data_IF_066725786905
#
_entry.id   IF_066725786905
#
_cell.length_a   1.000
_cell.length_b   1.000
_cell.length_c   1.000
_cell.angle_alpha   90.00
_cell.angle_beta   90.00
_cell.angle_gamma   90.00
#
_symmetry.space_group_name_H-M   'P 1'
#
loop_
_entity.id
_entity.type
_entity.pdbx_description
1 polymer ?
#
# COMPACT_ATOMS: atom_id res chain seq x y z
N UNK A 1 -13.91 -1.01 1.22
CA UNK A 1 -13.50 0.16 1.81
C UNK A 1 -12.50 0.63 0.10
N UNK A 2 -11.92 -0.88 -0.11
CA UNK A 2 -11.78 -0.56 -1.69
C UNK A 2 -13.08 -0.82 -2.63
N UNK A 3 -14.02 -0.76 -2.39
CA UNK A 3 -15.05 -1.20 -3.30
C UNK A 3 -15.90 0.24 -3.34
N UNK A 4 -15.46 1.23 -2.42
CA UNK A 4 -16.52 2.61 -2.63
C UNK A 4 -15.66 3.37 -3.76
N UNK A 5 -14.85 3.10 -3.92
CA UNK A 5 -13.78 4.37 -4.45
C UNK A 5 -13.82 4.52 -6.05
N UNK A 6 -14.28 3.01 -6.81
CA UNK A 6 -14.28 2.73 -7.82
C UNK A 6 -15.83 2.74 -8.62
N UNK A 7 -17.11 3.21 -7.94
CA UNK A 7 -18.33 3.33 -8.07
C UNK A 7 -18.69 4.72 -8.70
N UNK A 8 -17.81 5.94 -8.33
CA UNK A 8 -17.58 6.79 -8.62
C UNK A 8 -17.40 7.56 -9.66
N UNK A 9 -16.02 6.36 -10.25
CA UNK A 9 -15.69 7.21 -11.61
C UNK A 9 -16.69 6.02 -12.95
N UNK A 10 -17.24 5.78 -12.67
CA UNK A 10 -18.27 5.03 -13.80
C UNK A 10 -19.03 5.60 -14.12
N UNK A 11 -19.64 6.51 -13.46
CA UNK A 11 -21.03 7.53 -13.47
C UNK A 11 -20.56 8.61 -14.47
N UNK A 12 -19.74 9.10 -14.85
CA UNK A 12 -19.46 10.28 -15.42
C UNK A 12 -18.69 9.98 -17.02
N UNK A 13 -18.82 9.01 -17.35
CA UNK A 13 -18.22 9.28 -18.61
C UNK A 13 -19.59 9.52 -20.16
N UNK A 14 -20.26 9.54 -19.60
CA UNK A 14 -21.65 9.92 -20.83
C UNK A 14 -21.79 11.16 -20.76
N UNK A 15 -21.45 12.19 -20.85
CA UNK A 15 -21.58 13.43 -21.74
C UNK A 15 -20.43 14.25 -22.28
N UNK A 16 -20.62 14.65 -23.57
CA UNK A 16 -19.65 16.24 -23.98
C UNK A 16 -18.47 15.57 -24.32
N UNK A 17 -18.59 15.69 -25.82
CA UNK A 17 -17.06 15.99 -26.36
C UNK A 17 -16.68 17.14 -26.40
N UNK A 18 -15.01 17.36 -26.27
CA UNK A 18 -14.20 17.97 -26.83
C UNK A 18 -12.81 17.37 -26.74
N UNK A 19 -12.27 16.52 -27.57
CA UNK A 19 -10.73 16.72 -27.29
C UNK A 19 -10.07 17.37 -27.11
N UNK A 20 -9.39 17.73 -25.76
CA UNK A 20 -8.39 18.41 -25.54
C UNK A 20 -7.26 17.33 -24.86
N UNK A 21 -5.97 17.79 -25.04
CA UNK A 21 -5.00 16.51 -25.08
C UNK A 21 -3.98 16.77 -23.93
N UNK A 22 -5.03 16.75 -22.53
CA UNK A 22 -4.25 16.19 -21.27
C UNK A 22 -4.97 15.14 -20.49
N UNK A 23 -5.01 14.10 -20.72
CA UNK A 23 -5.39 13.09 -20.04
C UNK A 23 -5.06 13.34 -18.53
N UNK A 24 -5.85 13.85 -17.54
CA UNK A 24 -5.51 14.04 -16.45
C UNK A 24 -5.83 12.79 -15.96
N UNK A 25 -4.30 11.78 -16.00
CA UNK A 25 -4.57 10.62 -15.14
C UNK A 25 -4.64 10.59 -13.90
N UNK A 26 -5.43 9.94 -12.82
CA UNK A 26 -5.07 10.06 -11.83
C UNK A 26 -4.43 9.89 -11.22
N UNK A 27 -3.66 10.86 -10.76
CA UNK A 27 -2.15 10.42 -9.69
C UNK A 27 -2.01 9.28 -8.87
N UNK A 28 -3.04 8.78 -8.18
CA UNK A 28 -3.06 7.43 -7.65
C UNK A 28 -2.79 6.63 -8.83
N UNK A 29 -3.75 6.39 -9.54
CA UNK A 29 -3.63 5.28 -10.98
C UNK A 29 -2.07 5.14 -11.62
N UNK A 30 -1.70 6.26 -11.54
CA UNK A 30 -0.17 5.99 -12.16
C UNK A 30 0.80 5.75 -11.23
N UNK A 31 0.72 6.38 -9.67
CA UNK A 31 1.75 5.77 -8.59
C UNK A 31 1.40 4.01 -8.53
N UNK A 32 -0.16 3.83 -8.49
CA UNK A 32 0.16 2.45 -8.41
C UNK A 32 0.70 1.61 -9.77
N UNK A 33 0.61 2.17 -10.99
CA UNK A 33 0.69 1.41 -11.87
C UNK A 33 2.64 1.56 -12.15
N UNK A 34 3.33 2.68 -11.33
CA UNK A 34 4.50 2.69 -11.21
C UNK A 34 5.14 1.64 -10.01
N UNK A 35 4.14 1.65 -9.19
CA UNK A 35 4.72 0.48 -8.12
C UNK A 35 4.74 -1.08 -8.59
N UNK A 36 3.79 -1.40 -9.87
CA UNK A 36 3.43 -2.46 -10.44
C UNK A 36 4.42 -2.93 -11.03
N UNK A 37 4.70 -1.67 -12.33
CA UNK A 37 5.84 -1.97 -13.15
C UNK A 37 7.43 -1.97 -12.21
N UNK A 38 7.34 -1.26 -11.31
CA UNK A 38 9.09 -1.84 -10.72
C UNK A 38 8.72 -2.78 -9.96
N UNK A 39 7.55 -3.64 -9.40
CA UNK A 39 7.93 -4.75 -9.44
C UNK A 39 7.76 -6.23 -10.45
N UNK A 40 7.39 -5.58 -11.49
CA UNK A 40 7.17 -6.19 -12.83
C UNK A 40 9.00 -6.77 -13.05
N UNK A 41 9.57 -5.42 -13.19
CA UNK A 41 11.11 -5.03 -13.44
C UNK A 41 11.87 -6.05 -12.43
N UNK A 42 11.42 -6.04 -11.21
CA UNK A 42 12.55 -6.89 -9.93
C UNK A 42 11.99 -8.80 -10.10
N UNK A 43 10.52 -8.91 -10.76
CA UNK A 43 10.76 -10.43 -10.97
C UNK A 43 11.24 -10.89 -11.75
N UNK A 44 11.78 -12.11 -11.20
CA UNK A 44 12.92 -13.14 -11.94
C UNK A 44 12.22 -14.02 -12.98
N UNK A 45 10.81 -13.56 -13.30
CA UNK A 45 9.91 -14.57 -14.28
C UNK A 45 10.09 -13.63 -15.56
N UNK A 46 9.96 -14.09 -16.88
CA UNK A 46 9.85 -13.09 -17.75
C UNK A 46 8.18 -13.00 -17.71
N UNK A 47 8.31 -11.55 -18.38
CA UNK A 47 6.74 -11.26 -18.78
C UNK A 47 5.51 -12.38 -19.15
N UNK A 48 6.33 -13.45 -20.08
CA UNK A 48 5.71 -13.98 -21.14
C UNK A 48 5.19 -15.17 -19.78
N UNK A 49 6.04 -15.65 -18.43
CA UNK A 49 5.43 -16.25 -17.26
C UNK A 49 4.24 -15.85 -16.79
N UNK A 50 4.60 -13.96 -16.57
CA UNK A 50 3.75 -13.36 -15.47
C UNK A 50 2.10 -13.82 -16.32
N UNK A 51 2.54 -13.09 -17.72
CA UNK A 51 0.74 -13.29 -18.38
C UNK A 51 0.20 -14.64 -18.55
N UNK A 52 1.09 -15.70 -18.80
CA UNK A 52 0.46 -17.40 -18.55
C UNK A 52 -0.25 -17.27 -17.38
N UNK A 53 0.22 -17.21 -16.31
CA UNK A 53 -0.43 -16.96 -14.70
C UNK A 53 -1.65 -16.34 -15.12
N UNK A 54 -1.55 -15.45 -15.67
CA UNK A 54 -2.61 -14.33 -15.30
C UNK A 54 -3.72 -14.88 -16.92
N UNK A 55 -3.75 -15.48 -17.19
CA UNK A 55 -4.13 -15.84 -19.08
C UNK A 55 -4.77 -15.25 -19.54
N UNK A 56 -3.79 -14.28 -19.89
CA UNK A 56 -3.66 -13.04 -21.09
C UNK A 56 -2.75 -13.46 -21.69
N UNK A 57 -2.56 -12.85 -22.95
CA UNK A 57 -1.47 -12.49 -23.69
C UNK A 57 -0.54 -11.44 -23.43
N UNK A 58 0.65 -12.03 -23.34
CA UNK A 58 2.26 -10.86 -23.02
C UNK A 58 1.84 -9.63 -23.79
N UNK A 59 1.20 -9.69 -25.08
CA UNK A 59 1.16 -8.30 -25.46
C UNK A 59 -0.01 -7.12 -24.99
N UNK A 60 -0.91 -8.28 -24.68
CA UNK A 60 -2.23 -7.37 -23.12
C UNK A 60 -1.70 -6.83 -22.15
N UNK A 61 -1.01 -7.72 -21.82
CA UNK A 61 -0.27 -7.09 -20.26
C UNK A 61 0.50 -6.16 -20.52
N UNK A 62 1.74 -6.31 -21.75
CA UNK A 62 2.35 -4.76 -22.18
C UNK A 62 1.72 -3.47 -22.16
N UNK A 63 0.13 -3.92 -22.98
CA UNK A 63 -0.70 -2.97 -23.09
C UNK A 63 -1.27 -2.31 -22.05
N UNK A 64 -1.13 -3.35 -20.78
CA UNK A 64 -1.64 -2.78 -19.57
C UNK A 64 -0.88 -1.90 -18.47
N UNK A 65 0.43 -2.39 -18.62
CA UNK A 65 1.28 -2.08 -18.07
C UNK A 65 2.36 -0.50 -18.22
N UNK A 66 2.13 -0.46 -19.63
CA UNK A 66 2.37 0.82 -20.55
C UNK A 66 1.10 1.84 -20.46
N UNK A 67 -0.03 1.49 -19.67
CA UNK A 67 -1.55 2.58 -19.84
C UNK A 67 -2.41 2.43 -21.30
N UNK A 68 -1.75 1.65 -21.72
CA UNK A 68 -2.31 1.66 -23.25
C UNK A 68 -3.62 1.15 -23.13
N UNK A 69 -4.37 -0.16 -22.34
CA UNK A 69 -5.48 -0.60 -21.73
C UNK A 69 -5.03 -0.26 -20.22
N UNK A 70 -6.85 0.59 -20.10
CA UNK A 70 -7.06 0.28 -18.68
C UNK A 70 -7.12 -1.02 -18.16
N UNK A 71 -6.85 -1.25 -16.75
CA UNK A 71 -6.64 -2.24 -16.07
C UNK A 71 -7.97 -2.62 -15.55
N UNK A 72 -8.42 -3.62 -15.44
CA UNK A 72 -10.08 -4.14 -14.63
C UNK A 72 -9.87 -4.68 -13.18
N UNK A 73 -10.14 -4.20 -12.06
CA UNK A 73 -10.04 -4.39 -10.80
C UNK A 73 -9.95 -5.87 -10.91
N UNK A 74 -10.25 -6.85 -11.52
CA UNK A 74 -9.90 -8.27 -11.41
C UNK A 74 -8.75 -8.51 -11.79
N UNK A 75 -8.26 -7.75 -13.05
CA UNK A 75 -6.78 -8.03 -12.92
C UNK A 75 -5.78 -7.43 -12.25
N UNK A 76 -6.34 -6.32 -11.76
CA UNK A 76 -5.37 -5.88 -10.70
C UNK A 76 -5.10 -6.17 -9.78
N UNK A 77 -5.79 -7.03 -8.63
CA UNK A 77 -6.35 -8.22 -7.58
C UNK A 77 -5.30 -9.11 -8.28
N UNK A 78 -5.40 -9.88 -9.32
CA UNK A 78 -4.88 -11.26 -9.42
C UNK A 78 -2.81 -10.49 -9.81
N UNK A 79 -3.11 -9.16 -10.46
CA UNK A 79 -1.66 -8.93 -11.04
C UNK A 79 -0.59 -8.65 -9.81
N UNK A 80 -1.42 -8.13 -8.81
CA UNK A 80 -0.68 -7.77 -7.18
C UNK A 80 -0.32 -8.97 -6.33
N UNK A 81 -1.67 -10.38 -6.60
CA UNK A 81 -1.21 -11.28 -5.89
C UNK A 81 -0.28 -11.87 -6.39
N UNK A 82 -0.27 -12.16 -7.55
CA UNK A 82 1.01 -12.98 -8.82
C UNK A 82 2.61 -11.97 -8.07
N UNK A 83 2.29 -10.40 -8.09
CA UNK A 83 3.68 -10.15 -8.32
C UNK A 83 4.38 -9.93 -6.37
N UNK A 84 3.37 -10.40 -5.62
CA UNK A 84 3.24 -10.65 -4.01
C UNK A 84 3.49 -9.22 -3.32
N UNK A 85 2.50 -8.31 -4.32
CA UNK A 85 2.40 -6.95 -3.69
C UNK A 85 1.69 -6.90 -2.30
N UNK A 86 2.04 -6.67 -1.33
CA UNK A 86 1.02 -6.38 -0.03
C UNK A 86 -0.27 -5.21 -0.32
N UNK A 87 -1.28 -5.24 -0.43
CA UNK A 87 -2.16 -4.26 -0.99
C UNK A 87 -2.43 -3.44 0.28
N UNK A 88 -2.53 -3.71 1.65
CA UNK A 88 -2.12 -3.07 2.72
C UNK A 88 -1.16 -1.70 2.98
N UNK A 89 -0.26 -2.33 2.27
CA UNK A 89 1.28 -1.17 2.45
C UNK A 89 1.29 -0.49 1.18
N UNK A 90 0.67 -0.88 0.32
CA UNK A 90 0.28 -0.18 -1.19
C UNK A 90 -0.26 0.76 -0.88
N UNK A 91 -1.66 0.61 -0.51
CA UNK A 91 -2.56 2.15 0.24
C UNK A 91 -1.51 3.07 0.84
N UNK A 92 -1.24 2.52 2.29
CA UNK A 92 -0.49 3.06 3.05
C UNK A 92 0.67 4.52 2.18
N UNK A 93 1.43 3.34 1.03
CA UNK A 93 2.20 4.40 0.31
C UNK A 93 1.71 5.02 -0.92
N UNK A 94 0.81 4.96 -1.04
CA UNK A 94 0.68 6.00 -2.31
C UNK A 94 -0.81 6.70 -1.80
N UNK A 95 -1.73 6.24 -1.22
CA UNK A 95 -3.23 6.83 -0.85
C UNK A 95 -2.68 7.93 0.78
N UNK A 96 -1.89 7.85 1.51
CA UNK A 96 -1.85 8.27 2.32
C UNK A 96 -0.29 9.05 2.34
N UNK A 97 0.83 8.80 2.24
CA UNK A 97 1.98 9.42 2.28
C UNK A 97 2.56 9.64 0.33
N UNK A 98 1.61 9.29 -0.42
CA UNK A 98 1.54 10.03 -1.59
C UNK A 98 2.80 9.78 -2.42
N UNK A 99 3.54 8.71 -2.24
CA UNK A 99 4.74 7.98 -2.95
C UNK A 99 4.68 6.38 -2.73
N UNK A 100 5.12 6.09 -4.48
CA UNK A 100 5.14 4.51 -3.99
C UNK A 100 6.17 4.46 -4.00
N UNK A 101 7.32 4.93 -3.94
CA UNK A 101 8.73 4.07 -3.63
C UNK A 101 8.96 4.16 -2.04
N UNK A 102 8.09 4.80 -1.27
CA UNK A 102 7.85 4.39 0.34
C UNK A 102 7.37 2.87 0.24
N UNK A 103 6.99 2.19 -0.85
CA UNK A 103 6.60 0.85 -0.17
C UNK A 103 7.81 -0.09 0.33
N UNK A 104 8.76 0.17 -1.03
CA UNK A 104 9.88 -0.51 0.19
C UNK A 104 10.72 -0.25 1.49
N UNK A 105 10.39 1.15 1.65
CA UNK A 105 10.64 1.57 2.98
C UNK A 105 11.07 0.91 4.34
N UNK A 106 11.78 0.39 4.87
CA UNK A 106 12.02 -0.64 5.68
C UNK A 106 10.81 -0.29 7.09
N UNK A 107 11.21 1.41 7.09
CA UNK A 107 9.94 2.16 8.33
C UNK A 107 8.47 1.56 8.34
N UNK A 108 7.94 1.81 6.90
CA UNK A 108 6.73 1.51 6.22
C UNK A 108 6.35 -0.37 6.64
N UNK A 109 7.29 -0.93 6.99
CA UNK A 109 7.32 -2.17 7.18
C UNK A 109 7.19 -2.60 7.77
N UNK A 110 8.06 -1.62 9.13
CA UNK A 110 7.50 -1.74 10.51
C UNK A 110 6.28 -1.69 10.99
N UNK A 111 6.27 -0.33 10.38
CA UNK A 111 4.45 0.52 11.03
C UNK A 111 3.67 -0.62 10.53
N UNK A 112 4.01 -1.11 9.04
CA UNK A 112 2.51 -2.13 9.06
C UNK A 112 2.59 -3.19 10.03
N UNK A 113 3.59 -3.77 10.81
CA UNK A 113 3.87 -4.50 11.42
C UNK A 113 3.27 -4.38 12.90
N UNK A 114 3.72 -3.52 13.16
CA UNK A 114 3.03 -2.68 14.27
C UNK A 114 1.12 -2.53 14.16
N UNK A 115 0.71 -2.15 13.05
CA UNK A 115 -0.28 -1.84 13.36
C UNK A 115 -1.16 -3.16 12.96
N UNK A 116 -1.03 -3.91 12.46
CA UNK A 116 -1.64 -5.48 12.29
C UNK A 116 -2.06 -6.01 13.59
N UNK A 117 -1.43 -6.28 14.86
CA UNK A 117 -2.15 -6.58 16.29
C UNK A 117 -3.35 -5.77 16.44
N UNK A 118 -3.04 -4.30 16.06
CA UNK A 118 -4.10 -3.04 16.73
C UNK A 118 -5.75 -3.32 15.36
N UNK A 119 -5.03 -3.97 14.55
CA UNK A 119 -6.38 -3.71 13.33
C UNK A 119 -7.06 -5.16 13.91
N UNK A 120 -6.48 -6.09 14.28
CA UNK A 120 -6.88 -7.63 14.28
C UNK A 120 -7.58 -7.34 15.52
N UNK A 121 -7.11 -6.63 16.93
CA UNK A 121 -7.91 -6.61 18.49
C UNK A 121 -9.19 -5.13 18.18
N UNK A 122 -9.41 -5.04 17.33
CA UNK A 122 -10.55 -3.83 16.44
C UNK A 122 -11.48 -4.54 15.96
N UNK A 123 -11.23 -4.76 15.08
CA UNK A 123 -12.05 -5.92 14.24
C UNK A 123 -13.01 -7.31 15.31
N UNK A 124 -11.81 -7.44 16.32
CA UNK A 124 -12.16 -8.62 17.12
C UNK A 124 -12.87 -7.96 18.30
N UNK A 125 -13.11 -6.67 18.69
CA UNK A 125 -13.64 -6.20 20.09
C UNK A 125 -15.16 -4.84 19.29
N UNK A 126 -15.16 -4.41 18.16
CA UNK A 126 -15.32 -3.15 17.47
C UNK A 126 -17.09 -4.32 17.66
N UNK A 127 -18.41 -4.02 18.03
CA UNK A 127 -19.40 -3.91 17.61
C UNK A 127 -20.00 -2.91 17.60
N UNK A 128 -19.48 -2.10 16.50
CA UNK A 128 -19.77 -0.77 15.81
C UNK A 128 -19.02 -0.75 14.54
N UNK A 129 -19.41 0.35 13.48
CA UNK A 129 -18.76 0.73 12.75
C UNK A 129 -17.58 1.61 13.17
N UNK A 130 -16.29 1.09 12.93
CA UNK A 130 -15.36 1.71 12.95
C UNK A 130 -15.73 3.50 11.89
N UNK A 131 -14.97 4.57 12.73
CA UNK A 131 -15.05 5.92 12.06
C UNK A 131 -13.67 6.33 12.01
N UNK A 132 -13.17 7.30 11.37
CA UNK A 132 -12.04 7.64 11.22
C UNK A 132 -11.74 8.60 12.29
N UNK A 133 -10.54 8.77 13.30
CA UNK A 133 -10.17 9.84 14.02
C UNK A 133 -10.55 11.14 13.96
N UNK A 134 -10.92 11.78 14.69
CA UNK A 134 -10.86 13.44 14.45
C UNK A 134 -9.91 13.81 14.23
N UNK A 135 -8.90 14.98 14.00
CA UNK A 135 -7.71 15.74 13.98
C UNK A 135 -7.66 15.35 15.50
N UNK A 136 -8.01 16.14 16.24
CA UNK A 136 -7.23 16.35 17.65
C UNK A 136 -7.03 15.06 18.02
N UNK A 137 -8.06 13.54 18.13
CA UNK A 137 -7.42 12.13 18.58
C UNK A 137 -6.72 11.56 17.66
N UNK A 138 -6.30 12.20 16.33
CA UNK A 138 -4.95 11.67 15.37
C UNK A 138 -3.80 11.96 16.24
N UNK A 139 -3.52 13.35 16.74
CA UNK A 139 -2.34 14.25 17.57
C UNK A 139 -1.90 13.65 18.17
N UNK A 140 -3.34 13.64 19.17
CA UNK A 140 -2.69 12.75 20.64
C UNK A 140 -2.46 11.76 20.53
N UNK A 141 -3.05 10.79 19.78
CA UNK A 141 -2.59 9.73 19.29
C UNK A 141 -1.00 9.36 18.92
N UNK A 142 -0.72 10.17 17.92
CA UNK A 142 0.73 10.00 17.22
C UNK A 142 1.98 10.55 18.25
N UNK A 143 1.31 11.61 19.25
CA UNK A 143 2.36 11.97 20.68
C UNK A 143 2.16 10.54 20.96
N UNK A 144 1.77 10.48 21.64
CA UNK A 144 1.49 9.13 22.63
C UNK A 144 1.97 7.66 22.21
N UNK A 145 2.05 7.68 20.91
CA UNK A 145 2.61 6.70 20.30
C UNK A 145 3.92 6.66 20.17
N UNK A 146 4.77 8.00 19.83
CA UNK A 146 5.93 8.34 19.52
C UNK A 146 6.32 8.75 20.67
N UNK A 147 6.04 8.81 21.87
CA UNK A 147 6.29 8.59 23.19
C UNK A 147 6.45 7.23 23.81
N UNK A 148 5.83 6.43 23.38
CA UNK A 148 5.60 5.16 23.52
C UNK A 148 6.92 4.24 23.06
N UNK A 149 6.93 4.51 21.88
CA UNK A 149 7.95 3.84 20.90
C UNK A 149 9.30 4.15 21.73
N UNK A 150 9.87 5.93 21.84
CA UNK A 150 11.10 5.92 22.34
C UNK A 150 11.36 5.95 23.60
N UNK A 151 10.30 5.84 24.84
CA UNK A 151 10.59 4.84 26.33
C UNK A 151 10.71 3.49 25.83
N UNK A 152 9.82 2.84 24.71
CA UNK A 152 10.55 1.09 25.14
C UNK A 152 11.76 1.28 24.51
N UNK A 153 12.23 1.83 23.13
CA UNK A 153 13.49 1.80 22.98
C UNK A 153 14.80 2.12 23.90
N UNK A 154 14.40 2.94 24.51
CA UNK A 154 14.95 3.19 25.95
C UNK A 154 15.52 2.45 26.66
N UNK A 155 14.17 1.63 27.35
CA UNK A 155 14.05 0.51 28.24
C UNK A 155 15.23 -0.66 27.52
N UNK A 156 15.00 -0.87 26.03
CA UNK A 156 15.84 -1.70 25.45
C UNK A 156 16.71 -1.81 25.10
N UNK A 157 17.60 -0.48 24.85
CA UNK A 157 18.57 -0.11 24.99
C UNK A 157 19.76 -0.18 26.69
N UNK A 158 18.70 -0.22 27.41
CA UNK A 158 19.25 0.27 28.69
C UNK A 158 19.55 -1.41 29.35
N UNK A 159 18.32 -2.43 28.97
CA UNK A 159 18.91 -3.86 29.55
C UNK A 159 19.80 -4.24 28.83
N UNK A 160 20.57 -4.02 26.99
CA UNK A 160 21.10 -4.32 26.82
C UNK A 160 22.54 -4.46 26.87
N UNK A 161 22.66 -2.27 27.69
CA UNK A 161 23.88 -2.46 28.01
C UNK A 161 24.60 -2.56 29.22
N UNK A 162 23.13 -3.13 29.86
CA UNK A 162 23.22 -3.85 31.75
C UNK A 162 23.78 -4.92 31.19
N UNK A 163 23.51 -6.10 30.11
CA UNK A 163 23.53 -7.30 29.77
C UNK A 163 25.53 -7.06 29.09
N UNK A 164 25.48 -5.92 28.54
CA UNK A 164 27.30 -5.70 28.37
C UNK A 164 28.02 -5.20 29.22
N UNK A 165 27.59 -5.28 30.79
CA UNK A 165 28.18 -4.78 31.79
C UNK A 165 28.69 -6.01 32.90
N UNK A 166 27.78 -7.22 32.57
CA UNK A 166 28.28 -8.16 33.30
C UNK A 166 30.03 -8.87 32.73
N UNK A 167 30.32 -9.80 33.92
CA UNK A 167 31.62 -9.97 33.96
C UNK A 167 31.62 -11.15 33.16
N UNK A 168 32.44 -11.38 32.29
CA UNK A 168 32.50 -12.56 31.76
C UNK A 168 33.18 -13.59 32.82
N UNK A 169 32.38 -14.79 32.32
CA UNK A 169 32.74 -15.97 33.24
C UNK A 169 33.57 -16.91 32.64
#
# INVERSE_FOLDING_TARGET
MCEDLIIESEQNIEKSGHYDSHLDIDPRASAFLALINHHVDRDSRPLSAIAKILKISRRQLGRMLNGHRPMRIAELLKLTEVLRIDPARAVVAIEVIGDWQCYDDPGLGVVMHLLYPVVTRLRARADFAIQPLTKPAQDRLSDWLADTIITNEEQIRNRRDTFMKLPEI
#
